data_IF_863034040331
#
_entry.id   IF_863034040331
#
_cell.length_a   1.000
_cell.length_b   1.000
_cell.length_c   1.000
_cell.angle_alpha   90.00
_cell.angle_beta   90.00
_cell.angle_gamma   90.00
#
_symmetry.space_group_name_H-M   'P 1'
#
loop_
_entity.id
_entity.type
_entity.pdbx_description
1 polymer ?
#
# COMPACT_ATOMS: atom_id res chain seq x y z
N UNK A 1 11.01 7.06 -4.60
CA UNK A 1 9.90 7.65 -3.66
C UNK A 1 8.81 6.76 -3.11
N UNK A 2 8.09 6.07 -3.92
CA UNK A 2 7.21 4.95 -3.25
C UNK A 2 7.77 3.22 -2.59
N UNK A 3 8.93 3.26 -2.61
CA UNK A 3 9.63 2.61 -1.82
C UNK A 3 10.13 2.84 -0.64
N UNK A 4 10.05 4.31 -0.53
CA UNK A 4 10.76 4.71 0.99
C UNK A 4 9.88 4.98 1.98
N UNK A 5 8.17 5.25 1.00
CA UNK A 5 7.38 5.44 2.28
C UNK A 5 6.48 4.28 2.10
N UNK A 6 6.18 3.07 1.30
CA UNK A 6 5.57 1.63 1.22
C UNK A 6 5.58 0.77 2.29
N UNK A 7 7.51 1.15 2.40
CA UNK A 7 7.99 -0.32 3.72
C UNK A 7 8.04 -0.04 4.53
N UNK A 8 8.14 1.05 5.00
CA UNK A 8 8.11 1.37 6.56
C UNK A 8 6.53 1.18 7.15
N UNK A 9 6.11 2.06 6.64
CA UNK A 9 4.12 2.47 6.62
C UNK A 9 3.75 0.65 6.52
N UNK A 10 3.65 -0.35 5.84
CA UNK A 10 3.74 -1.51 5.68
C UNK A 10 4.14 -2.62 7.08
N UNK A 11 5.07 -2.21 7.55
CA UNK A 11 6.01 -2.25 8.88
C UNK A 11 4.94 -1.92 9.88
N UNK A 12 4.95 -0.89 10.35
CA UNK A 12 4.62 -0.13 11.29
C UNK A 12 2.94 -0.22 11.57
N UNK A 13 1.90 -0.42 10.30
CA UNK A 13 0.68 0.33 10.98
C UNK A 13 0.24 -1.50 11.55
N UNK A 14 0.48 -2.82 11.32
CA UNK A 14 0.36 -3.75 11.68
C UNK A 14 0.50 -4.01 13.50
N UNK A 15 1.52 -3.13 13.76
CA UNK A 15 2.32 -2.98 15.13
C UNK A 15 1.34 -1.77 16.04
N UNK A 16 1.05 -1.02 14.80
CA UNK A 16 -0.41 -0.11 15.92
C UNK A 16 -1.71 -0.51 16.07
N UNK A 17 -1.85 -1.79 14.90
CA UNK A 17 -3.62 -2.13 15.30
C UNK A 17 -3.34 -3.89 15.02
N UNK A 18 -2.53 -4.29 16.39
CA UNK A 18 -2.62 -6.01 16.40
C UNK A 18 -3.83 -6.66 15.67
N UNK A 19 -5.37 -6.01 16.66
CA UNK A 19 -6.35 -6.80 16.93
C UNK A 19 -6.98 -6.54 15.51
N UNK A 20 -6.63 -5.38 14.43
CA UNK A 20 -7.26 -5.13 13.54
C UNK A 20 -6.59 -4.68 12.19
N UNK A 21 -5.32 -5.70 12.16
CA UNK A 21 -4.01 -5.24 11.01
C UNK A 21 -4.69 -5.37 9.48
N UNK A 22 -5.59 -6.39 9.07
CA UNK A 22 -6.30 -6.55 8.28
C UNK A 22 -7.20 -5.17 7.52
N UNK A 23 -8.33 -4.34 8.90
CA UNK A 23 -8.65 -3.22 8.26
C UNK A 23 -7.64 -2.10 8.37
N UNK A 24 -6.74 -1.88 9.10
CA UNK A 24 -5.87 -0.88 8.88
C UNK A 24 -5.03 -0.76 7.73
N UNK A 25 -4.69 -2.03 7.14
CA UNK A 25 -3.82 -1.74 5.70
C UNK A 25 -4.95 -1.80 4.71
N UNK A 26 -6.03 -2.12 5.00
CA UNK A 26 -6.76 -1.67 3.77
C UNK A 26 -6.94 -0.15 3.65
N UNK A 27 -7.22 0.78 4.92
CA UNK A 27 -7.39 2.18 4.55
C UNK A 27 -6.10 2.69 4.40
N UNK A 28 -5.18 2.59 4.71
CA UNK A 28 -4.11 2.46 4.06
C UNK A 28 -3.84 2.15 2.45
N UNK A 29 -4.19 1.18 1.93
CA UNK A 29 -4.73 0.81 0.35
C UNK A 29 -5.65 1.62 -0.37
N UNK A 30 -6.42 2.31 0.66
CA UNK A 30 -7.23 3.57 0.20
C UNK A 30 -6.49 4.73 -0.92
N UNK A 31 -5.82 5.09 0.61
CA UNK A 31 -4.90 6.27 -0.20
C UNK A 31 -4.25 6.08 -0.83
N UNK A 32 -3.75 4.97 -1.68
CA UNK A 32 -2.77 4.88 -2.62
C UNK A 32 -3.79 4.96 -3.54
N UNK A 33 -4.76 3.96 -3.84
CA UNK A 33 -5.84 4.21 -4.95
C UNK A 33 -6.31 5.54 -5.30
N UNK A 34 -6.40 6.12 -4.08
CA UNK A 34 -7.04 7.61 -4.44
C UNK A 34 -6.15 8.79 -5.07
N UNK A 35 -4.42 8.28 -4.54
CA UNK A 35 -3.67 9.08 -4.75
C UNK A 35 -3.46 8.61 -6.51
N UNK A 36 -3.83 7.37 -6.73
CA UNK A 36 -3.61 6.52 -8.08
C UNK A 36 -4.28 7.90 -9.29
N UNK A 37 -5.90 8.04 -8.76
CA UNK A 37 -6.62 8.49 -9.25
C UNK A 37 -6.92 10.07 -9.46
N UNK A 38 -6.08 10.52 -8.27
CA UNK A 38 -6.66 12.40 -7.97
C UNK A 38 -5.41 13.07 -8.74
N UNK A 39 -4.50 12.33 -8.38
CA UNK A 39 -2.76 12.70 -8.86
C UNK A 39 -2.83 13.62 -10.56
N UNK A 40 -2.68 12.78 -11.05
CA UNK A 40 -2.94 12.32 -12.80
C UNK A 40 -3.81 13.43 -13.19
N UNK A 41 -5.09 13.74 -12.92
CA UNK A 41 -6.16 14.70 -12.69
C UNK A 41 -5.60 16.42 -12.39
N UNK A 42 -5.21 15.72 -11.39
CA UNK A 42 -4.38 18.14 -11.19
C UNK A 42 -3.33 17.79 -11.32
N UNK A 43 -2.26 16.88 -11.71
CA UNK A 43 -1.07 17.50 -12.36
C UNK A 43 -1.30 17.90 -13.64
N UNK A 44 -2.73 17.38 -14.72
CA UNK A 44 -2.91 17.78 -16.05
C UNK A 44 -3.63 18.94 -16.16
N UNK A 45 -4.58 19.37 -14.92
CA UNK A 45 -4.90 20.13 -14.55
C UNK A 45 -4.10 22.13 -14.31
N UNK A 46 -2.89 21.71 -13.03
CA UNK A 46 -1.92 22.74 -13.05
C UNK A 46 -1.22 22.43 -14.19
N UNK A 47 -0.54 21.59 -14.70
CA UNK A 47 -0.10 22.19 -16.31
C UNK A 47 -0.29 22.85 -16.96
N UNK A 48 -1.59 22.78 -17.56
CA UNK A 48 -1.97 23.64 -18.70
C UNK A 48 -2.22 24.97 -18.54
N UNK A 49 -2.47 25.20 -16.89
CA UNK A 49 -2.67 26.82 -16.37
C UNK A 49 -1.66 27.00 -16.42
N UNK A 50 -0.25 26.54 -15.46
CA UNK A 50 0.41 27.42 -14.78
C UNK A 50 2.22 26.52 -15.57
N UNK A 51 2.06 25.54 -16.70
CA UNK A 51 3.05 25.03 -16.60
C UNK A 51 3.56 23.86 -16.14
N UNK A 52 4.79 23.09 -16.96
CA UNK A 52 5.11 22.13 -15.61
C UNK A 52 5.79 22.34 -14.60
N UNK A 53 6.75 23.23 -14.82
CA UNK A 53 8.07 23.65 -13.27
C UNK A 53 7.32 24.46 -12.31
N UNK A 54 5.99 24.82 -12.46
CA UNK A 54 5.30 25.60 -11.31
C UNK A 54 4.40 24.50 -10.89
N UNK A 55 3.77 23.81 -11.72
CA UNK A 55 2.88 22.54 -10.99
C UNK A 55 3.49 21.16 -10.58
N UNK A 56 4.99 21.32 -10.98
CA UNK A 56 5.60 20.15 -9.83
C UNK A 56 6.12 20.78 -8.74
N UNK A 57 6.29 22.08 -8.83
CA UNK A 57 6.75 22.59 -7.79
C UNK A 57 5.38 22.95 -6.57
N UNK A 58 4.11 22.96 -7.17
CA UNK A 58 2.58 22.77 -5.92
C UNK A 58 2.88 21.84 -5.37
N UNK A 59 2.47 20.69 -6.75
CA UNK A 59 2.57 19.29 -6.14
C UNK A 59 3.39 19.10 -5.22
N UNK A 60 4.73 19.29 -5.22
CA UNK A 60 6.09 18.85 -4.24
C UNK A 60 5.81 19.50 -2.71
N UNK A 61 5.07 21.05 -3.09
CA UNK A 61 4.71 21.71 -2.02
C UNK A 61 3.75 21.39 -1.10
N UNK A 62 2.72 20.77 -1.71
CA UNK A 62 1.53 19.86 -1.13
C UNK A 62 1.83 19.02 -0.60
N UNK A 63 2.62 18.18 -1.40
CA UNK A 63 2.87 16.28 -0.75
C UNK A 63 3.63 16.35 0.37
N UNK A 64 4.95 17.29 0.18
CA UNK A 64 5.68 17.72 1.56
C UNK A 64 5.25 18.50 2.93
N UNK A 65 4.38 19.35 2.87
CA UNK A 65 3.52 19.93 3.68
C UNK A 65 2.23 18.42 4.24
N UNK A 66 1.96 18.05 3.55
CA UNK A 66 0.76 16.94 4.31
C UNK A 66 1.90 15.52 4.63
N UNK A 67 2.88 14.96 4.10
CA UNK A 67 3.96 14.24 4.59
C UNK A 67 4.32 14.54 5.87
N UNK A 68 4.80 15.98 5.92
CA UNK A 68 5.54 16.61 7.26
C UNK A 68 4.53 16.65 8.59
N UNK A 69 3.34 17.32 7.92
CA UNK A 69 2.01 17.37 8.74
C UNK A 69 1.70 16.23 9.25
N UNK A 70 1.80 14.98 8.77
CA UNK A 70 1.12 13.82 9.00
C UNK A 70 2.46 13.20 10.25
N UNK A 71 3.68 13.52 10.11
CA UNK A 71 4.56 12.99 11.16
C UNK A 71 4.38 13.79 12.88
N UNK A 72 3.44 14.83 12.75
CA UNK A 72 3.09 15.66 13.87
C UNK A 72 2.21 14.80 14.39
N UNK A 73 1.54 14.50 13.57
CA UNK A 73 -0.23 13.40 14.36
C UNK A 73 0.10 12.32 14.78
N UNK A 74 1.55 11.41 14.05
CA UNK A 74 2.03 10.04 14.50
C UNK A 74 2.32 10.16 15.68
N UNK A 75 1.71 9.69 17.25
CA UNK A 75 2.46 9.18 18.48
C UNK A 75 3.82 8.50 17.79
N UNK A 76 4.75 8.61 19.04
CA UNK A 76 6.03 7.97 18.44
C UNK A 76 6.59 6.69 19.41
N UNK A 77 5.45 6.03 19.82
CA UNK A 77 5.66 4.41 20.16
C UNK A 77 4.02 4.10 19.85
N UNK A 78 4.46 3.08 19.18
CA UNK A 78 3.12 2.15 19.54
C UNK A 78 2.00 1.72 21.26
N UNK A 79 1.26 1.69 21.03
CA UNK A 79 0.43 1.12 22.67
C UNK A 79 0.87 -0.25 22.51
N UNK A 80 1.36 -0.60 23.87
CA UNK A 80 2.27 -1.76 24.63
C UNK A 80 1.05 -2.52 23.96
N UNK A 81 2.11 -3.48 23.96
CA UNK A 81 1.26 -5.29 23.60
C UNK A 81 0.51 -5.64 24.75
N UNK A 82 0.39 -5.38 25.73
CA UNK A 82 -0.14 -5.55 26.97
C UNK A 82 -1.57 -4.80 26.71
N UNK A 83 -1.69 -3.58 26.56
CA UNK A 83 -3.32 -2.54 26.31
C UNK A 83 -3.82 -2.36 25.20
N UNK A 84 -3.25 -3.65 24.18
CA UNK A 84 -4.03 -3.29 22.78
C UNK A 84 -4.66 -5.41 22.99
N UNK A 85 -4.73 -5.93 24.08
CA UNK A 85 -5.44 -7.21 23.16
C UNK A 85 -6.76 -6.65 23.98
N UNK A 86 -8.28 -6.68 23.24
CA UNK A 86 -9.47 -6.78 24.04
C UNK A 86 -9.51 -8.36 25.02
N UNK A 87 -9.92 -7.60 26.19
CA UNK A 87 -9.93 -8.44 27.79
C UNK A 87 -11.41 -9.18 27.12
N UNK A 88 -10.88 -10.52 26.58
CA UNK A 88 -12.15 -11.53 26.32
C UNK A 88 -11.69 -12.20 27.62
N UNK A 89 -13.00 -12.34 28.50
CA UNK A 89 -13.49 -13.32 29.71
C UNK A 89 -13.85 -14.22 28.93
N UNK A 90 -12.45 -14.99 28.44
CA UNK A 90 -12.67 -16.62 28.24
C UNK A 90 -12.27 -17.41 29.27
N UNK A 91 -12.62 -18.74 29.87
CA UNK A 91 -12.36 -19.29 31.03
C UNK A 91 -10.49 -20.02 30.93
N UNK A 92 -9.61 -20.35 31.51
CA UNK A 92 -8.57 -20.41 30.83
C UNK A 92 -8.01 -21.89 30.12
N UNK A 93 -7.86 -22.00 28.65
CA UNK A 93 -7.74 -22.51 27.75
C UNK A 93 -6.38 -23.27 27.82
N UNK A 94 -6.14 -23.77 28.29
CA UNK A 94 -4.25 -24.36 28.63
C UNK A 94 -3.49 -23.64 27.85
N UNK A 95 -2.14 -23.93 28.88
CA UNK A 95 -0.95 -23.19 28.87
C UNK A 95 -0.48 -23.32 27.14
N UNK A 96 -0.39 -22.15 26.78
CA UNK A 96 -0.23 -21.51 25.14
C UNK A 96 1.10 -21.77 25.14
N UNK A 97 2.18 -22.37 24.55
CA UNK A 97 3.52 -23.09 24.36
C UNK A 97 4.24 -21.28 24.00
N UNK A 98 5.80 -21.46 23.99
CA UNK A 98 6.23 -20.17 23.80
C UNK A 98 5.74 -19.60 22.18
N UNK A 99 5.46 -18.36 22.16
CA UNK A 99 4.88 -17.72 20.89
C UNK A 99 6.04 -17.54 19.64
N UNK A 100 5.72 -18.76 18.30
CA UNK A 100 6.41 -19.21 17.25
C UNK A 100 7.84 -18.04 17.31
N UNK A 101 8.43 -18.41 17.14
CA UNK A 101 10.04 -17.42 17.07
C UNK A 101 9.54 -17.24 15.82
N UNK A 102 9.60 -15.66 15.09
CA UNK A 102 9.67 -15.64 13.98
C UNK A 102 11.16 -15.56 13.39
N UNK A 103 11.40 -15.88 12.02
CA UNK A 103 12.82 -15.40 11.54
C UNK A 103 13.72 -14.92 11.68
N UNK A 104 14.90 -14.19 11.49
CA UNK A 104 15.76 -13.72 11.63
C UNK A 104 15.79 -13.50 9.96
N UNK A 105 15.96 -12.21 9.56
CA UNK A 105 16.07 -11.60 7.67
C UNK A 105 17.35 -12.84 7.18
N UNK A 106 18.67 -13.00 8.20
CA UNK A 106 19.30 -13.97 7.36
C UNK A 106 18.76 -15.31 6.57
N UNK A 107 17.88 -16.51 8.15
CA UNK A 107 16.99 -17.38 8.13
C UNK A 107 16.16 -17.02 6.36
N UNK A 108 15.02 -15.84 7.05
CA UNK A 108 14.36 -15.83 5.53
C UNK A 108 15.05 -16.09 4.35
N UNK A 109 15.87 -15.11 3.99
CA UNK A 109 16.48 -15.11 3.05
C UNK A 109 17.40 -16.87 2.41
N UNK A 110 17.65 -17.50 3.19
CA UNK A 110 17.92 -19.06 3.34
C UNK A 110 16.49 -20.03 2.68
N UNK A 111 15.24 -19.37 2.30
CA UNK A 111 14.26 -20.48 2.54
C UNK A 111 13.84 -20.12 1.12
N UNK A 112 13.29 -21.23 0.18
CA UNK A 112 12.90 -21.63 -0.96
C UNK A 112 11.43 -20.43 -1.01
N UNK A 113 10.84 -20.73 0.11
CA UNK A 113 9.60 -19.94 0.01
C UNK A 113 9.58 -18.50 -0.22
N UNK A 114 10.60 -17.70 0.69
CA UNK A 114 11.23 -16.53 -0.11
C UNK A 114 11.52 -16.43 -1.16
N UNK A 115 11.89 -17.44 -2.08
CA UNK A 115 12.91 -16.82 -3.23
C UNK A 115 11.97 -17.18 -4.13
N UNK A 116 10.52 -17.90 -3.86
CA UNK A 116 9.11 -18.14 -4.86
C UNK A 116 8.18 -17.08 -4.87
N UNK A 117 8.35 -16.20 -3.39
CA UNK A 117 7.36 -15.27 -3.14
C UNK A 117 8.20 -13.90 -4.18
N UNK A 118 9.20 -14.19 -4.02
CA UNK A 118 10.12 -13.33 -4.72
C UNK A 118 10.08 -13.11 -5.95
N UNK A 119 10.27 -13.89 -6.54
CA UNK A 119 10.30 -14.30 -8.26
C UNK A 119 8.83 -13.92 -8.42
N UNK A 120 7.57 -14.50 -8.18
CA UNK A 120 6.75 -14.11 -8.17
C UNK A 120 5.89 -12.74 -8.16
N UNK A 121 6.59 -11.98 -6.92
CA UNK A 121 6.45 -10.52 -7.08
C UNK A 121 7.13 -9.68 -8.28
N UNK A 122 7.97 -10.03 -8.15
CA UNK A 122 8.93 -9.64 -9.21
C UNK A 122 8.36 -9.36 -10.75
N UNK A 123 7.66 -10.88 -10.97
CA UNK A 123 7.49 -10.87 -12.09
C UNK A 123 6.04 -10.42 -12.12
N UNK A 124 4.94 -10.51 -11.46
CA UNK A 124 4.27 -9.17 -11.39
C UNK A 124 4.09 -7.99 -11.35
N UNK A 125 5.06 -7.37 -10.72
CA UNK A 125 5.83 -5.79 -10.95
C UNK A 125 5.90 -5.46 -12.23
N UNK A 126 6.91 -6.48 -12.91
CA UNK A 126 7.15 -6.30 -14.19
C UNK A 126 6.23 -5.96 -15.26
N UNK A 127 5.66 -7.44 -15.15
CA UNK A 127 4.17 -7.52 -16.19
C UNK A 127 3.31 -6.06 -16.15
N UNK A 128 2.61 -5.76 -15.04
CA UNK A 128 1.96 -4.97 -14.39
C UNK A 128 2.63 -3.24 -14.83
N UNK A 129 4.06 -2.93 -14.53
CA UNK A 129 4.58 -1.65 -14.71
C UNK A 129 4.55 -1.69 -15.98
N UNK A 130 5.00 -2.57 -17.01
CA UNK A 130 5.03 -2.81 -18.64
C UNK A 130 4.00 -2.44 -19.59
N UNK A 131 2.60 -3.31 -19.09
CA UNK A 131 1.58 -2.53 -19.47
C UNK A 131 0.98 -1.15 -18.68
N UNK A 132 1.10 -0.62 -17.73
CA UNK A 132 0.50 0.50 -17.25
C UNK A 132 1.44 1.97 -17.91
N UNK A 133 2.78 1.50 -18.34
CA UNK A 133 3.29 2.61 -19.00
C UNK A 133 3.07 2.79 -20.68
N UNK A 134 2.33 1.89 -21.00
CA UNK A 134 2.37 1.95 -22.11
C UNK A 134 0.92 1.92 -22.97
N UNK A 135 -0.21 1.56 -21.68
CA UNK A 135 -1.18 1.99 -22.36
C UNK A 135 -1.68 3.04 -22.62
N UNK A 136 -1.18 4.18 -21.93
CA UNK A 136 -1.80 5.64 -21.93
C UNK A 136 -1.36 6.26 -23.71
N UNK A 137 -0.49 5.84 -23.93
CA UNK A 137 0.68 5.94 -25.40
C UNK A 137 -0.58 5.19 -26.04
N UNK A 138 -0.82 3.70 -25.91
CA UNK A 138 -1.71 3.20 -27.12
C UNK A 138 -2.59 3.81 -27.14
N UNK A 139 -3.48 3.88 -26.14
CA UNK A 139 -4.81 4.49 -26.05
C UNK A 139 -4.66 6.30 -26.70
N UNK A 140 -4.12 6.81 -27.00
CA UNK A 140 -3.46 7.74 -27.80
C UNK A 140 -3.37 7.43 -28.90
N UNK A 141 -3.12 6.58 -29.39
CA UNK A 141 -2.80 6.45 -30.65
C UNK A 141 -3.61 5.93 -31.50
N UNK A 142 -4.72 5.07 -30.40
CA UNK A 142 -6.18 4.82 -31.10
C UNK A 142 -7.17 5.95 -31.18
N UNK A 143 -7.15 7.04 -31.25
CA UNK A 143 -7.91 8.21 -31.07
C UNK A 143 -8.77 8.64 -29.18
N UNK A 144 -8.45 7.73 -28.69
CA UNK A 144 -8.69 8.61 -27.16
C UNK A 144 -8.23 9.69 -27.02
N UNK A 145 -9.08 10.54 -26.21
CA UNK A 145 -8.63 11.82 -25.56
C UNK A 145 -7.34 11.37 -24.68
N UNK A 146 -6.44 12.12 -24.35
CA UNK A 146 -5.52 12.01 -23.54
C UNK A 146 -5.80 12.18 -22.10
N UNK A 147 -6.71 12.61 -21.37
CA UNK A 147 -8.01 12.44 -20.06
C UNK A 147 -8.71 11.25 -20.00
N UNK A 148 -9.22 10.57 -21.51
CA UNK A 148 -10.07 9.07 -21.54
C UNK A 148 -8.51 8.02 -21.25
N UNK A 149 -7.22 8.29 -21.84
CA UNK A 149 -6.35 7.05 -21.85
C UNK A 149 -5.75 6.94 -20.44
N UNK A 150 -5.19 8.44 -19.86
CA UNK A 150 -4.80 8.52 -18.68
C UNK A 150 -5.99 7.73 -17.01
N UNK A 151 -7.37 8.24 -17.98
CA UNK A 151 -8.28 7.63 -16.97
C UNK A 151 -8.15 6.25 -16.99
N UNK A 152 -8.36 5.34 -18.11
CA UNK A 152 -8.17 3.77 -18.52
C UNK A 152 -6.85 3.12 -17.85
N UNK A 153 -5.69 3.73 -17.51
CA UNK A 153 -4.62 3.27 -16.60
C UNK A 153 -5.02 3.40 -15.20
N UNK A 154 -5.75 4.85 -14.66
CA UNK A 154 -5.62 4.73 -13.13
C UNK A 154 -6.50 4.24 -12.87
N UNK A 155 -7.89 3.61 -13.42
CA UNK A 155 -8.65 2.41 -13.50
C UNK A 155 -8.22 1.46 -13.02
N UNK A 156 -7.61 0.68 -13.89
CA UNK A 156 -6.63 -0.81 -13.81
C UNK A 156 -5.58 -0.27 -12.54
N UNK A 157 -5.03 0.42 -12.39
CA UNK A 157 -3.96 0.81 -11.30
C UNK A 157 -4.80 0.68 -10.19
N UNK A 158 -6.21 1.59 -10.24
CA UNK A 158 -6.66 1.71 -8.71
C UNK A 158 -7.01 0.35 -8.32
N UNK A 159 -7.63 -0.68 -9.19
CA UNK A 159 -8.69 -1.42 -9.30
C UNK A 159 -7.71 -2.97 -8.76
N UNK A 160 -6.16 -2.61 -8.88
CA UNK A 160 -5.61 -3.53 -9.16
C UNK A 160 -5.11 -3.76 -7.39
N UNK A 161 -4.97 -2.02 -6.82
CA UNK A 161 -4.51 -2.06 -5.37
C UNK A 161 -5.48 -2.23 -4.71
N UNK A 162 -6.87 -2.20 -5.14
CA UNK A 162 -7.69 -2.63 -4.12
C UNK A 162 -7.95 -4.09 -4.15
N UNK A 163 -7.80 -5.06 -5.34
CA UNK A 163 -8.15 -6.43 -5.17
C UNK A 163 -7.09 -7.00 -4.36
N UNK A 164 -5.61 -6.34 -4.50
CA UNK A 164 -4.98 -7.06 -3.51
C UNK A 164 -5.00 -6.96 -1.83
N UNK A 165 -5.78 -5.11 -1.24
CA UNK A 165 -6.29 -5.17 -0.37
C UNK A 165 -7.05 -6.41 0.20
N UNK A 166 -8.54 -6.93 -0.73
CA UNK A 166 -9.49 -7.93 -0.39
C UNK A 166 -8.17 -9.38 -0.34
N UNK A 167 -8.08 -9.72 -1.05
CA UNK A 167 -6.75 -10.65 -1.44
C UNK A 167 -5.84 -11.38 0.00
N UNK A 168 -5.26 -9.96 0.59
CA UNK A 168 -4.61 -10.25 1.67
C UNK A 168 -5.47 -10.51 3.11
N UNK A 169 -6.94 -9.58 2.44
CA UNK A 169 -7.67 -9.69 4.07
C UNK A 169 -8.66 -11.09 3.95
N UNK A 170 -8.60 -11.96 3.06
CA UNK A 170 -9.34 -13.20 2.31
C UNK A 170 -8.48 -13.96 3.03
N UNK A 171 -6.86 -14.04 2.32
CA UNK A 171 -5.56 -14.68 2.80
C UNK A 171 -5.70 -15.14 4.79
N UNK A 172 -5.86 -13.98 5.48
CA UNK A 172 -6.04 -13.89 6.82
C UNK A 172 -6.70 -14.13 7.38
N UNK A 173 -8.25 -13.48 6.38
CA UNK A 173 -9.54 -14.48 7.72
C UNK A 173 -8.93 -15.62 7.12
N UNK A 174 -8.95 -16.71 6.00
CA UNK A 174 -8.62 -17.93 6.40
C UNK A 174 -7.40 -18.63 7.12
N UNK A 175 -6.66 -17.71 7.27
CA UNK A 175 -5.23 -18.51 8.32
C UNK A 175 -6.14 -18.56 9.88
N UNK A 176 -7.30 -17.86 9.71
CA UNK A 176 -7.58 -17.72 11.24
C UNK A 176 -8.79 -18.66 11.84
N UNK A 177 -9.24 -19.39 10.95
CA UNK A 177 -9.76 -20.49 11.44
C UNK A 177 -11.15 -20.02 12.09
N UNK A 178 -11.92 -18.88 11.43
CA UNK A 178 -13.33 -18.82 11.58
C UNK A 178 -13.49 -19.19 10.34
#
# INVERSE_FOLDING_TARGET
AVSAGWGPLAAAIPRWFPARRGLAMGIMSIGISVGILVIPFLSSHLITAFGWRLSFAILGLVTGTVIIGSTFLIKKEPPSVEESRPREEHPPSSPLGPPPRGWSLTEALGTRAFWMFFAGYLLWCTGFYMIAVHLAVYGIDLGFSPAGAALAVSLIGGGASSANSRWVCSLTASATGK
#
